data_IF_857625805485
#
_entry.id   IF_857625805485
#
_cell.length_a   1.000
_cell.length_b   1.000
_cell.length_c   1.000
_cell.angle_alpha   90.00
_cell.angle_beta   90.00
_cell.angle_gamma   90.00
#
_symmetry.space_group_name_H-M   'P 1'
#
loop_
_entity.id
_entity.type
_entity.pdbx_description
1 polymer ?
#
# COMPACT_ATOMS: atom_id res chain seq x y z
N UNK A 1 -7.97 26.26 26.57
CA UNK A 1 -8.03 24.69 25.53
C UNK A 1 -8.56 24.23 24.91
N UNK A 2 -10.18 25.11 24.40
CA UNK A 2 -10.72 24.12 23.03
C UNK A 2 -10.06 24.57 22.00
N UNK A 3 -9.29 25.37 21.81
CA UNK A 3 -7.95 26.46 20.66
C UNK A 3 -7.22 25.39 20.34
N UNK A 4 -6.54 24.59 21.09
CA UNK A 4 -5.46 23.89 20.71
C UNK A 4 -5.74 22.09 20.40
N UNK A 5 -7.58 21.55 21.19
CA UNK A 5 -8.09 20.78 20.26
C UNK A 5 -8.40 20.80 18.74
N UNK A 6 -8.66 22.11 18.57
CA UNK A 6 -9.18 22.16 17.13
C UNK A 6 -7.95 22.31 15.97
N UNK A 7 -6.74 22.57 16.86
CA UNK A 7 -5.19 22.86 15.68
C UNK A 7 -4.93 21.47 15.66
N UNK A 8 -5.70 20.52 16.09
CA UNK A 8 -4.67 19.08 15.55
C UNK A 8 -5.78 18.48 14.79
N UNK A 9 -7.25 18.68 14.76
CA UNK A 9 -7.62 17.89 13.93
C UNK A 9 -8.22 18.51 12.44
N UNK A 10 -6.97 19.42 11.90
CA UNK A 10 -6.96 19.72 10.43
C UNK A 10 -5.72 19.64 9.85
N UNK A 11 -4.55 18.70 11.01
CA UNK A 11 -3.24 18.36 10.08
C UNK A 11 -3.55 17.08 8.97
N UNK A 12 -3.65 17.64 7.65
CA UNK A 12 -3.78 16.99 6.07
C UNK A 12 -2.64 15.61 6.93
N UNK A 13 -2.50 14.75 6.62
CA UNK A 13 -1.65 13.74 6.25
C UNK A 13 -1.07 13.38 5.46
N UNK A 14 0.35 13.40 4.63
CA UNK A 14 0.40 13.33 3.36
C UNK A 14 1.47 11.85 3.33
N UNK A 15 0.68 10.73 2.46
CA UNK A 15 1.61 9.68 2.55
C UNK A 15 1.79 9.10 0.78
N UNK A 16 3.06 8.84 0.64
CA UNK A 16 3.29 8.24 -0.85
C UNK A 16 2.27 7.24 -1.44
N UNK A 17 2.09 7.43 -2.70
CA UNK A 17 1.36 5.55 -3.34
C UNK A 17 2.25 4.67 -2.81
N UNK A 18 1.90 3.56 -2.85
CA UNK A 18 2.72 1.95 -2.57
C UNK A 18 2.26 1.28 -3.25
N UNK A 19 3.23 0.09 -3.69
CA UNK A 19 2.68 -0.91 -3.92
C UNK A 19 2.15 -1.97 -2.94
N UNK A 20 1.43 -2.61 -2.66
CA UNK A 20 1.15 -3.47 -1.52
C UNK A 20 1.78 -2.94 0.08
N UNK A 21 1.00 -1.41 0.16
CA UNK A 21 2.07 -0.77 1.10
C UNK A 21 2.51 -1.48 2.85
N UNK A 22 3.45 -1.11 3.60
CA UNK A 22 3.90 -1.32 4.47
C UNK A 22 2.80 -1.43 5.94
N UNK A 23 2.96 -2.53 6.92
CA UNK A 23 1.94 -2.25 7.68
C UNK A 23 2.02 -1.09 8.76
N UNK A 24 2.86 -0.52 8.63
CA UNK A 24 3.11 1.28 9.05
C UNK A 24 2.28 2.25 8.16
N UNK A 25 2.20 2.18 6.89
CA UNK A 25 1.65 2.87 6.17
C UNK A 25 0.18 2.89 6.10
N UNK A 26 -0.45 1.41 6.35
CA UNK A 26 -1.58 1.23 6.76
C UNK A 26 -2.08 1.81 8.06
N UNK A 27 -0.95 1.45 9.08
CA UNK A 27 -1.58 2.19 10.35
C UNK A 27 -1.69 3.51 10.16
N UNK A 28 -0.90 3.97 9.82
CA UNK A 28 -1.11 5.85 9.66
C UNK A 28 -2.12 6.35 8.62
N UNK A 29 -2.56 5.50 7.42
CA UNK A 29 -3.58 5.65 6.79
C UNK A 29 -4.95 5.05 7.35
N UNK A 30 -5.27 4.47 7.87
CA UNK A 30 -6.67 3.98 8.67
C UNK A 30 -6.56 5.23 10.22
N UNK A 31 -5.35 5.45 10.66
CA UNK A 31 -5.61 6.49 12.00
C UNK A 31 -6.67 7.56 11.78
N UNK A 32 -7.11 7.81 10.36
CA UNK A 32 -7.45 9.26 10.01
C UNK A 32 -7.83 8.93 8.50
N UNK A 33 -8.07 8.50 7.90
CA UNK A 33 -8.17 8.02 6.41
C UNK A 33 -9.12 9.24 5.58
N UNK A 34 -9.61 9.93 5.97
CA UNK A 34 -10.41 11.63 5.83
C UNK A 34 -9.29 12.32 5.68
N UNK A 35 -8.31 12.61 5.97
CA UNK A 35 -7.00 13.94 6.43
C UNK A 35 -5.86 13.06 5.90
N UNK A 36 -6.20 11.52 5.09
CA UNK A 36 -4.43 11.25 4.37
C UNK A 36 -5.06 12.05 2.91
N UNK A 37 -3.42 12.30 2.50
CA UNK A 37 -3.59 12.86 1.08
C UNK A 37 -2.77 11.60 0.39
N UNK A 38 -2.90 11.80 -0.53
CA UNK A 38 -1.92 10.51 -1.47
C UNK A 38 -1.05 11.25 -2.35
N UNK A 39 0.24 11.00 -2.02
CA UNK A 39 1.46 11.64 -2.70
C UNK A 39 1.32 11.47 -4.78
N UNK A 40 1.11 12.44 -5.24
CA UNK A 40 1.79 11.69 -6.51
C UNK A 40 2.30 12.63 -7.61
N UNK A 41 2.51 13.92 -6.85
CA UNK A 41 3.05 15.22 -7.60
C UNK A 41 4.32 15.16 -7.56
N UNK A 42 5.06 14.34 -6.98
CA UNK A 42 6.53 14.50 -6.64
C UNK A 42 7.60 14.21 -7.47
N UNK A 43 8.81 13.76 -7.86
CA UNK A 43 9.52 13.18 -8.95
C UNK A 43 9.76 11.81 -8.46
N UNK A 44 9.46 10.90 -9.40
CA UNK A 44 9.10 9.60 -8.93
C UNK A 44 10.79 9.21 -8.73
N UNK A 45 11.28 8.79 -7.50
CA UNK A 45 11.92 8.02 -6.49
C UNK A 45 12.29 6.66 -7.57
N UNK A 46 13.04 6.41 -7.56
CA UNK A 46 13.63 5.13 -8.37
C UNK A 46 13.86 4.01 -6.55
N UNK A 47 13.29 3.01 -7.28
CA UNK A 47 13.38 1.66 -6.29
C UNK A 47 13.29 1.79 -4.90
N UNK A 48 11.74 2.30 -5.15
CA UNK A 48 11.29 2.93 -3.56
C UNK A 48 9.62 1.55 -3.62
N UNK A 49 9.39 2.14 -2.52
CA UNK A 49 8.24 1.16 -2.12
C UNK A 49 6.80 1.82 -3.02
N UNK A 50 6.66 2.95 -3.76
CA UNK A 50 5.98 3.20 -5.08
C UNK A 50 5.88 2.32 -5.54
N UNK A 51 6.81 1.04 -6.34
CA UNK A 51 6.81 -0.19 -7.46
C UNK A 51 7.59 -1.13 -6.58
N UNK A 52 7.57 -1.21 -5.39
CA UNK A 52 8.15 -2.25 -4.43
C UNK A 52 7.28 -2.53 -3.42
N UNK A 53 7.18 -3.78 -2.83
CA UNK A 53 7.04 -4.19 -1.24
C UNK A 53 7.89 -5.52 -1.07
N UNK A 54 7.88 -5.88 -0.14
CA UNK A 54 8.69 -7.21 0.61
C UNK A 54 7.70 -8.15 1.40
N UNK A 55 7.98 -9.29 1.06
CA UNK A 55 6.97 -9.81 1.44
C UNK A 55 7.54 -10.91 2.16
N UNK A 56 6.72 -11.66 3.73
CA UNK A 56 7.61 -12.68 3.80
C UNK A 56 7.46 -14.39 3.18
N UNK A 57 8.24 -15.05 2.75
CA UNK A 57 8.88 -16.43 2.28
C UNK A 57 8.93 -17.11 2.99
N UNK A 58 8.69 -18.54 3.19
CA UNK A 58 9.52 -19.76 3.82
C UNK A 58 10.79 -19.41 3.47
N UNK A 59 11.35 -19.27 2.43
CA UNK A 59 12.96 -18.94 2.03
C UNK A 59 13.56 -17.41 2.75
N UNK A 60 12.86 -16.84 3.34
CA UNK A 60 13.32 -15.24 3.78
C UNK A 60 12.58 -14.25 3.17
N UNK A 61 12.18 -13.12 3.33
CA UNK A 61 12.06 -12.17 2.41
C UNK A 61 12.15 -11.85 1.47
N UNK A 62 11.52 -11.78 0.91
CA UNK A 62 10.95 -11.31 -1.12
C UNK A 62 10.28 -9.84 -1.34
N UNK A 63 11.44 -9.28 -2.42
CA UNK A 63 11.04 -8.09 -2.60
C UNK A 63 10.62 -8.72 -4.22
N UNK A 64 8.93 -7.92 -4.06
CA UNK A 64 8.52 -7.86 -5.35
C UNK A 64 8.10 -6.47 -6.10
N UNK A 65 8.44 -5.97 -7.31
CA UNK A 65 9.00 -5.08 -7.68
C UNK A 65 8.18 -5.05 -9.17
N UNK A 66 7.20 -4.16 -9.33
CA UNK A 66 6.79 -3.88 -10.49
C UNK A 66 7.10 -3.08 -11.82
N UNK A 67 7.49 -2.91 -12.97
CA UNK A 67 8.86 -2.52 -13.48
C UNK A 67 7.77 -1.49 -13.91
N UNK A 68 8.38 -0.45 -14.28
CA UNK A 68 8.17 0.53 -14.77
C UNK A 68 9.13 1.25 -16.63
N UNK A 69 8.09 1.91 -17.37
CA UNK A 69 9.04 1.94 -18.19
C UNK A 69 10.21 3.41 -18.00
N UNK A 70 10.78 3.72 -18.61
CA UNK A 70 12.38 4.22 -18.55
C UNK A 70 11.32 5.70 -18.04
N UNK A 71 11.70 6.01 -16.87
CA UNK A 71 11.14 7.25 -16.20
C UNK A 71 12.31 8.50 -16.11
N UNK A 72 12.40 9.47 -16.54
CA UNK A 72 12.95 10.73 -16.58
C UNK A 72 12.95 11.24 -15.00
N UNK A 73 14.33 11.61 -14.86
CA UNK A 73 14.74 12.02 -13.41
C UNK A 73 13.53 13.38 -12.69
N UNK A 74 12.88 13.57 -13.83
CA UNK A 74 12.00 14.54 -13.10
C UNK A 74 10.91 14.18 -13.60
N UNK A 75 9.93 13.42 -13.83
CA UNK A 75 9.08 12.67 -14.25
C UNK A 75 8.09 12.58 -12.96
N UNK A 76 6.82 13.04 -12.90
CA UNK A 76 5.86 13.15 -11.37
C UNK A 76 5.57 11.73 -11.88
N UNK A 77 5.50 11.20 -10.46
CA UNK A 77 4.75 10.19 -9.59
C UNK A 77 3.55 9.41 -10.73
N UNK A 78 2.87 10.22 -11.07
CA UNK A 78 1.01 10.09 -11.17
C UNK A 78 1.97 10.09 -13.04
N UNK A 79 2.62 10.01 -13.72
CA UNK A 79 2.73 9.81 -14.95
C UNK A 79 3.40 8.70 -15.22
N UNK A 80 4.00 8.21 -14.24
CA UNK A 80 4.93 7.07 -14.35
C UNK A 80 4.23 5.40 -14.71
N UNK A 81 4.49 5.33 -16.08
CA UNK A 81 3.62 3.86 -16.85
C UNK A 81 4.61 2.59 -16.57
N UNK A 82 3.69 1.37 -16.33
CA UNK A 82 4.05 0.13 -15.89
C UNK A 82 4.72 -0.50 -17.18
N UNK A 83 5.47 -0.95 -17.33
CA UNK A 83 6.44 -2.16 -18.16
C UNK A 83 5.85 -3.28 -18.25
N UNK A 84 4.98 -4.16 -19.35
CA UNK A 84 4.15 -5.50 -19.20
C UNK A 84 6.06 -6.34 -20.75
N UNK A 85 6.71 -5.47 -20.77
CA UNK A 85 7.94 -6.72 -21.61
C UNK A 85 8.09 -7.59 -20.40
N UNK A 86 8.50 -7.56 -19.38
CA UNK A 86 8.76 -9.05 -18.50
C UNK A 86 7.33 -9.50 -17.64
N UNK A 87 7.52 -11.19 -18.00
CA UNK A 87 5.98 -11.46 -17.27
C UNK A 87 6.29 -11.82 -15.71
N UNK A 88 6.21 -10.21 -15.14
CA UNK A 88 6.63 -10.00 -13.57
C UNK A 88 5.01 -10.09 -13.27
N UNK A 89 3.94 -10.01 -14.08
CA UNK A 89 2.63 -10.70 -13.48
C UNK A 89 2.82 -11.40 -12.89
N UNK A 90 3.00 -12.77 -13.58
CA UNK A 90 3.00 -14.26 -13.47
C UNK A 90 4.09 -14.67 -12.44
N UNK A 91 5.19 -14.08 -12.30
CA UNK A 91 5.67 -13.99 -11.07
C UNK A 91 5.41 -13.97 -9.72
N UNK A 92 4.81 -12.41 -9.97
CA UNK A 92 4.15 -12.18 -8.70
C UNK A 92 3.24 -12.77 -7.82
N UNK A 93 2.51 -13.00 -8.72
CA UNK A 93 1.34 -14.22 -8.65
C UNK A 93 1.57 -15.61 -8.06
N UNK A 94 2.54 -15.88 -8.73
CA UNK A 94 2.86 -17.71 -8.06
C UNK A 94 4.42 -16.99 -6.73
N UNK A 95 4.60 -16.18 -6.19
CA UNK A 95 5.35 -15.58 -5.67
C UNK A 95 4.32 -15.03 -4.45
N UNK A 96 3.31 -14.81 -4.53
CA UNK A 96 2.02 -14.84 -3.71
C UNK A 96 1.63 -15.79 -2.81
N UNK A 97 1.20 -16.63 -4.06
CA UNK A 97 0.72 -18.13 -4.09
C UNK A 97 1.90 -19.26 -2.67
N UNK A 98 3.18 -19.05 -3.45
CA UNK A 98 3.87 -19.84 -2.41
C UNK A 98 4.02 -19.10 -1.45
N UNK A 99 4.17 -18.17 -1.13
CA UNK A 99 4.24 -17.05 0.01
C UNK A 99 3.34 -17.80 1.33
N UNK A 100 1.54 -17.40 0.52
CA UNK A 100 0.41 -17.54 1.60
C UNK A 100 -0.25 -18.44 1.37
N UNK A 101 -0.36 -19.14 0.38
CA UNK A 101 -1.40 -20.94 0.17
C UNK A 101 -1.43 -21.69 1.22
N UNK A 102 -0.52 -21.05 2.08
CA UNK A 102 -0.49 -22.25 3.73
C UNK A 102 -1.60 -21.07 4.78
N UNK A 103 -1.58 -19.81 4.95
CA UNK A 103 -2.22 -19.14 5.66
C UNK A 103 -3.60 -19.22 5.71
N UNK A 104 -4.36 -18.75 7.09
CA UNK A 104 -5.76 -18.97 6.88
C UNK A 104 -6.72 -18.54 6.08
N UNK A 105 -6.68 -17.55 5.59
CA UNK A 105 -7.59 -16.79 4.69
C UNK A 105 -6.93 -16.26 3.19
N UNK A 106 -5.46 -16.87 2.52
CA UNK A 106 -5.09 -16.96 1.61
C UNK A 106 -6.29 -17.24 0.37
N UNK A 107 -7.08 -18.31 0.32
CA UNK A 107 -8.01 -19.28 -0.06
C UNK A 107 -9.20 -17.87 -0.47
N UNK A 108 -9.38 -17.31 0.62
CA UNK A 108 -10.91 -16.59 0.49
C UNK A 108 -10.11 -15.17 -0.20
N UNK A 109 -9.28 -14.81 0.45
CA UNK A 109 -8.87 -13.37 -0.67
C UNK A 109 -7.78 -13.31 -2.11
N UNK A 110 -7.38 -14.34 -2.12
CA UNK A 110 -6.54 -14.93 -3.34
C UNK A 110 -7.35 -13.97 -5.03
N UNK A 111 -8.75 -14.05 -4.95
CA UNK A 111 -9.32 -13.82 -5.61
C UNK A 111 -9.80 -12.49 -5.94
N UNK A 112 -9.66 -11.66 -5.04
CA UNK A 112 -9.16 -10.37 -5.15
C UNK A 112 -8.45 -9.63 -5.77
N UNK A 113 -7.35 -10.30 -5.53
CA UNK A 113 -5.80 -10.15 -6.17
C UNK A 113 -5.56 -10.84 -7.66
N UNK A 114 -6.25 -11.58 -7.84
CA UNK A 114 -5.40 -12.40 -9.10
C UNK A 114 -6.34 -11.71 -10.32
N UNK A 115 -6.78 -10.43 -10.49
CA UNK A 115 -7.32 -9.77 -11.61
C UNK A 115 -6.25 -8.67 -11.81
N UNK A 116 -5.42 -8.09 -10.49
CA UNK A 116 -4.02 -7.12 -10.84
C UNK A 116 -3.29 -8.12 -11.48
N UNK A 117 -3.07 -9.64 -11.63
CA UNK A 117 -2.06 -9.78 -12.44
C UNK A 117 -2.29 -10.84 -13.91
N UNK A 118 -3.62 -10.52 -14.04
CA UNK A 118 -3.90 -10.94 -15.08
C UNK A 118 -4.39 -9.66 -16.29
N UNK A 119 -4.68 -8.70 -15.95
CA UNK A 119 -5.04 -7.67 -16.12
C UNK A 119 -3.78 -6.71 -16.50
N UNK A 120 -3.70 -5.47 -17.36
CA UNK A 120 -2.88 -4.61 -17.48
C UNK A 120 -3.31 -3.44 -16.97
N UNK A 121 -2.75 -2.15 -16.28
CA UNK A 121 -2.71 -1.06 -15.75
C UNK A 121 -1.69 -0.53 -16.30
N UNK A 122 -2.05 0.67 -17.15
CA UNK A 122 -0.80 2.02 -17.95
C UNK A 122 -0.33 2.70 -16.31
N UNK A 123 -1.29 3.27 -15.99
CA UNK A 123 -0.11 4.34 -15.00
C UNK A 123 -0.11 3.31 -13.47
N UNK A 124 1.02 3.59 -12.85
CA UNK A 124 1.46 2.95 -11.68
C UNK A 124 0.69 3.04 -10.32
N UNK A 125 0.41 4.49 -10.32
CA UNK A 125 -0.53 5.15 -9.37
C UNK A 125 -1.77 4.63 -9.46
N UNK A 126 -2.29 4.29 -10.71
CA UNK A 126 -3.90 4.00 -10.39
C UNK A 126 -3.76 2.30 -10.37
N UNK A 127 -2.68 1.69 -10.36
CA UNK A 127 -2.30 0.46 -10.14
C UNK A 127 -2.67 0.17 -8.88
N UNK A 128 -1.64 1.32 -7.95
CA UNK A 128 -1.42 0.69 -6.51
C UNK A 128 -2.70 1.81 -5.90
N UNK A 129 -3.53 2.54 -6.14
CA UNK A 129 -5.22 2.41 -5.73
C UNK A 129 -5.92 1.71 -5.61
N UNK A 130 -6.27 0.69 -6.85
CA UNK A 130 -6.99 -0.30 -7.17
C UNK A 130 -6.39 -1.19 -6.45
N UNK A 131 -5.26 -1.55 -6.03
CA UNK A 131 -4.45 -2.88 -5.01
C UNK A 131 -5.23 -2.01 -3.24
N UNK A 132 -5.09 -0.75 -3.59
CA UNK A 132 -5.26 -0.48 -1.94
C UNK A 132 -6.69 -0.47 -1.97
N UNK A 133 -7.50 -0.19 -2.23
CA UNK A 133 -8.82 -0.23 -2.24
C UNK A 133 -9.25 -1.64 -1.90
N UNK A 134 -9.13 -2.57 -2.74
CA UNK A 134 -9.06 -3.97 -2.09
C UNK A 134 -8.48 -4.32 -0.36
N UNK A 135 -7.29 -3.71 -0.64
CA UNK A 135 -6.51 -4.29 0.70
C UNK A 135 -7.59 -3.35 2.25
N UNK A 136 -7.76 -2.29 1.74
CA UNK A 136 -8.45 -1.09 2.52
C UNK A 136 -10.12 -2.07 2.96
N UNK A 137 -11.21 -2.44 2.09
CA UNK A 137 -12.39 -3.40 2.43
C UNK A 137 -11.82 -4.31 3.01
N UNK A 138 -10.58 -4.93 2.57
CA UNK A 138 -10.80 -6.83 3.41
C UNK A 138 -10.84 -6.46 4.75
N UNK A 139 -9.44 -5.43 5.09
CA UNK A 139 -9.21 -4.93 6.58
C UNK A 139 -10.66 -4.42 7.24
N UNK A 140 -11.46 -3.53 6.24
CA UNK A 140 -12.44 -2.99 7.42
C UNK A 140 -13.76 -3.47 6.95
N UNK A 141 -13.89 -5.12 6.60
CA UNK A 141 -15.05 -6.02 6.43
C UNK A 141 -16.20 -5.21 5.87
N UNK A 142 -16.00 -5.33 4.07
CA UNK A 142 -17.27 -5.51 3.41
C UNK A 142 -18.24 -4.02 3.71
N UNK A 143 -18.48 -3.30 4.29
CA UNK A 143 -19.41 -2.11 4.49
C UNK A 143 -19.00 -1.06 3.94
N UNK A 144 -17.66 -0.85 4.03
CA UNK A 144 -17.83 0.56 3.42
C UNK A 144 -17.19 0.20 2.20
N UNK A 145 -18.33 1.38 1.52
CA UNK A 145 -18.05 2.12 0.32
C UNK A 145 -17.33 3.23 0.62
N UNK A 146 -16.03 3.03 -0.27
CA UNK A 146 -14.85 3.62 -0.90
C UNK A 146 -15.29 5.07 -1.43
N UNK A 147 -15.62 6.04 -0.55
CA UNK A 147 -15.97 7.62 -0.78
C UNK A 147 -14.54 7.81 -1.94
N UNK A 148 -14.15 7.97 -3.34
CA UNK A 148 -13.54 8.30 -3.82
C UNK A 148 -12.32 8.93 -3.09
N UNK A 149 -10.97 8.59 -2.85
CA UNK A 149 -10.16 9.34 -2.60
C UNK A 149 -9.94 10.33 -3.81
N UNK A 150 -9.87 11.98 -3.63
CA UNK A 150 -9.63 12.71 -4.43
C UNK A 150 -8.37 13.43 -4.29
N UNK A 151 -7.05 12.61 -5.41
CA UNK A 151 -6.26 12.92 -5.36
C UNK A 151 -5.89 14.70 -5.86
N UNK A 152 -5.87 15.53 -4.94
CA UNK A 152 -5.80 16.96 -4.85
C UNK A 152 -4.78 17.88 -5.24
N UNK A 153 -4.36 18.52 -5.44
CA UNK A 153 -2.85 18.98 -6.01
C UNK A 153 -2.65 20.28 -5.12
N UNK A 154 -3.05 20.53 -4.20
CA UNK A 154 -2.44 21.67 -2.81
C UNK A 154 -1.68 21.36 -2.23
N UNK A 155 -0.42 21.69 -2.29
CA UNK A 155 0.84 21.30 -1.55
C UNK A 155 1.25 22.24 -0.93
N UNK A 156 1.16 22.56 0.44
CA UNK A 156 2.24 23.17 1.01
C UNK A 156 2.89 22.64 2.66
N UNK A 157 3.99 22.21 2.30
CA UNK A 157 4.64 22.06 3.45
C UNK A 157 4.46 20.80 4.57
N UNK A 158 4.64 20.03 3.76
CA UNK A 158 4.23 18.65 5.45
C UNK A 158 5.82 17.81 4.87
N UNK A 159 6.38 17.59 5.80
CA UNK A 159 7.43 17.03 5.73
C UNK A 159 7.10 15.53 5.66
N UNK A 160 7.61 14.88 4.40
CA UNK A 160 7.66 13.23 4.22
C UNK A 160 8.74 12.64 5.00
N UNK A 161 8.15 12.55 6.38
CA UNK A 161 8.67 11.58 7.01
C UNK A 161 8.47 9.70 6.74
N UNK A 162 9.80 9.40 6.18
CA UNK A 162 9.45 7.61 5.52
C UNK A 162 8.95 6.78 6.56
N UNK A 163 7.47 6.99 6.12
CA UNK A 163 6.86 5.88 7.12
C UNK A 163 7.69 4.24 6.78
N UNK A 164 8.57 4.16 6.85
CA UNK A 164 8.97 2.45 6.26
C UNK A 164 9.17 2.05 7.51
N UNK A 165 8.76 1.45 8.46
CA UNK A 165 9.16 0.68 9.06
C UNK A 165 9.83 -0.90 8.61
N UNK A 166 10.37 -1.63 8.84
CA UNK A 166 11.23 -2.71 8.06
C UNK A 166 10.30 -3.51 7.46
N UNK A 167 9.93 -2.73 6.35
CA UNK A 167 9.27 -3.59 4.71
C UNK A 167 8.47 -4.83 4.95
N UNK A 168 7.74 -4.94 6.04
CA UNK A 168 7.01 -6.10 5.41
C UNK A 168 5.60 -5.66 4.79
N UNK A 169 5.09 -5.99 3.90
CA UNK A 169 3.79 -5.82 3.69
C UNK A 169 2.44 -6.24 4.42
N UNK A 170 1.66 -5.55 4.24
CA UNK A 170 0.58 -5.79 4.99
C UNK A 170 0.06 -6.70 4.35
N UNK A 171 -0.10 -7.49 3.31
CA UNK A 171 -0.12 -8.98 2.73
C UNK A 171 0.30 -10.16 3.89
N UNK A 172 1.03 -9.58 4.77
CA UNK A 172 1.54 -10.88 5.27
C UNK A 172 0.55 -10.98 7.00
N UNK A 173 0.16 -9.62 7.51
CA UNK A 173 -0.88 -9.49 8.28
C UNK A 173 -2.18 -10.06 7.54
N UNK A 174 -2.82 -9.48 6.28
CA UNK A 174 -3.82 -9.67 6.00
C UNK A 174 -4.45 -11.28 5.54
N UNK A 175 -3.06 -11.95 4.92
CA UNK A 175 -3.35 -13.38 5.16
C UNK A 175 -3.27 -13.66 6.15
N UNK A 176 -2.84 -13.74 6.98
CA UNK A 176 -2.60 -14.73 8.58
C UNK A 176 -3.92 -14.42 9.43
N UNK A 177 -4.61 -13.26 9.44
CA UNK A 177 -5.37 -12.43 10.54
C UNK A 177 -6.62 -12.23 10.34
N UNK A 178 -6.75 -12.04 8.74
CA UNK A 178 -7.91 -11.56 7.65
C UNK A 178 -8.53 -10.44 8.56
N UNK A 179 -9.84 -10.46 8.42
CA UNK A 179 -10.67 -9.49 8.93
C UNK A 179 -10.07 -8.96 10.93
N UNK A 180 -9.32 -10.27 11.51
CA UNK A 180 -8.97 -9.34 12.57
C UNK A 180 -7.47 -8.13 12.22
N UNK A 181 -6.98 -8.26 11.25
CA UNK A 181 -5.83 -7.32 10.51
C UNK A 181 -5.77 -6.16 11.21
N UNK A 182 -7.17 -5.26 11.33
CA UNK A 182 -7.53 -4.07 11.75
C UNK A 182 -7.08 -4.18 13.50
N UNK A 183 -7.48 -4.84 14.09
CA UNK A 183 -6.94 -5.02 15.69
C UNK A 183 -5.50 -5.22 15.46
N UNK A 184 -5.00 -5.83 14.82
CA UNK A 184 -3.63 -5.76 15.17
C UNK A 184 -2.30 -5.03 14.63
N UNK A 185 -3.44 -3.86 13.87
CA UNK A 185 -2.69 -2.16 13.28
C UNK A 185 -3.21 -1.58 14.31
N UNK A 186 -4.06 -1.31 15.65
CA UNK A 186 -4.26 -0.90 16.03
C UNK A 186 -3.77 -0.98 17.42
N UNK A 187 -3.53 -2.14 17.81
CA UNK A 187 -2.49 -2.96 19.27
C UNK A 187 -1.13 -2.68 19.60
N UNK A 188 -0.14 -1.91 18.53
CA UNK A 188 1.02 -2.19 18.16
C UNK A 188 1.80 -1.29 19.91
N UNK A 189 1.25 -0.85 20.62
CA UNK A 189 1.92 -0.71 21.51
C UNK A 189 2.70 -2.22 22.36
N UNK A 190 2.38 -3.44 21.73
CA UNK A 190 2.79 -4.85 22.21
C UNK A 190 3.60 -5.11 21.56
N UNK A 191 3.88 -4.81 20.52
CA UNK A 191 5.27 -6.04 19.40
C UNK A 191 6.36 -5.39 19.99
N UNK A 192 6.88 -5.56 21.17
CA UNK A 192 8.48 -5.49 21.28
C UNK A 192 9.17 -6.93 20.25
N UNK A 193 9.47 -6.35 19.19
CA UNK A 193 10.23 -6.60 18.75
C UNK A 193 11.80 -8.17 19.77
N UNK A 194 11.52 -8.98 19.18
CA UNK A 194 12.35 -10.00 19.83
C UNK A 194 13.03 -10.27 18.87
#
# INVERSE_FOLDING_TARGET
MLDAERQTLNKRMILPTTYMGSVEWYRQFLANPSAVQIEVMESFPKQTYRNRCTITTPDGPLTLSVPVKRADSKQLTRDVEISYQQRWQHQHWIALVSAYKRTPYFDYYADFFRPFYKQETRFLVDFNEKIHEVIHQLIRNSEFKIQNSKFTTDWQGVNLEPCFGNGQSILDTLFEYGPETILKLNNVNSIKLV
#
